data_IF_774239031426
#
_entry.id   IF_774239031426
#
_cell.length_a   1.000
_cell.length_b   1.000
_cell.length_c   1.000
_cell.angle_alpha   90.00
_cell.angle_beta   90.00
_cell.angle_gamma   90.00
#
_symmetry.space_group_name_H-M   'P 1'
#
loop_
_entity.id
_entity.type
_entity.pdbx_description
1 polymer ?
#
# COMPACT_ATOMS: atom_id res chain seq x y z
N UNK A 1 45.76 -102.83 -51.89
CA UNK A 1 45.09 -101.41 -50.97
C UNK A 1 44.12 -100.59 -51.51
N UNK A 2 43.10 -101.03 -50.41
CA UNK A 2 41.83 -100.01 -50.27
C UNK A 2 42.16 -98.56 -49.93
N UNK A 3 41.36 -97.71 -50.64
CA UNK A 3 40.79 -96.45 -50.04
C UNK A 3 39.48 -96.63 -50.29
N UNK A 4 38.89 -96.23 -48.86
CA UNK A 4 37.03 -96.29 -48.99
C UNK A 4 37.58 -94.48 -48.57
N UNK A 5 36.65 -93.40 -49.16
CA UNK A 5 36.51 -92.44 -48.78
C UNK A 5 35.31 -91.93 -48.39
N UNK A 6 34.96 -91.67 -47.34
CA UNK A 6 33.71 -91.43 -46.61
C UNK A 6 33.51 -89.99 -47.07
N UNK A 7 32.27 -89.71 -47.59
CA UNK A 7 31.57 -88.78 -47.68
C UNK A 7 30.72 -88.43 -46.81
N UNK A 8 31.44 -87.54 -45.31
CA UNK A 8 30.24 -87.32 -44.20
C UNK A 8 29.38 -85.75 -44.56
N UNK A 9 27.61 -86.32 -45.17
CA UNK A 9 26.76 -85.17 -45.25
C UNK A 9 26.68 -84.16 -44.09
N UNK A 10 26.74 -83.08 -44.17
CA UNK A 10 26.59 -82.03 -42.91
C UNK A 10 25.64 -81.50 -42.71
N UNK A 11 24.51 -82.10 -42.12
CA UNK A 11 23.14 -81.06 -42.02
C UNK A 11 23.23 -80.10 -41.61
N UNK A 12 23.40 -78.89 -41.87
CA UNK A 12 23.14 -77.59 -41.26
C UNK A 12 21.33 -77.36 -40.71
N UNK A 13 21.37 -77.59 -39.10
CA UNK A 13 19.81 -76.69 -39.07
C UNK A 13 19.90 -75.32 -38.44
N UNK A 14 19.16 -74.78 -39.33
CA UNK A 14 18.98 -73.57 -39.63
C UNK A 14 17.43 -73.31 -38.23
N UNK A 15 18.32 -72.62 -37.42
CA UNK A 15 17.20 -72.30 -35.85
C UNK A 15 17.42 -70.76 -36.27
N UNK A 16 15.90 -70.14 -36.63
CA UNK A 16 15.71 -68.81 -36.84
C UNK A 16 15.42 -68.47 -35.00
N UNK A 17 16.08 -68.04 -34.40
CA UNK A 17 15.61 -67.17 -33.25
C UNK A 17 15.01 -65.43 -33.47
N UNK A 18 14.35 -65.52 -32.84
CA UNK A 18 13.62 -64.21 -32.78
C UNK A 18 14.41 -63.49 -31.88
N UNK A 19 14.91 -62.19 -32.13
CA UNK A 19 15.89 -61.25 -31.06
C UNK A 19 14.69 -60.08 -30.38
N UNK A 20 13.78 -60.77 -30.16
CA UNK A 20 12.93 -59.76 -28.97
C UNK A 20 13.57 -59.62 -27.89
N UNK A 21 14.08 -58.20 -27.35
CA UNK A 21 14.26 -57.47 -26.40
C UNK A 21 13.76 -56.82 -25.58
N UNK A 22 13.53 -57.55 -24.56
CA UNK A 22 12.33 -57.39 -23.12
C UNK A 22 13.22 -57.06 -22.24
N UNK A 23 13.33 -55.52 -21.71
CA UNK A 23 14.24 -54.55 -20.51
C UNK A 23 13.07 -55.25 -19.37
N UNK A 24 13.21 -55.74 -18.18
CA UNK A 24 12.98 -56.18 -17.74
C UNK A 24 12.18 -57.42 -17.58
N UNK A 25 11.55 -57.65 -18.75
CA UNK A 25 10.66 -59.17 -18.75
C UNK A 25 11.01 -60.26 -19.87
N UNK A 26 11.01 -61.43 -19.78
CA UNK A 26 11.21 -62.79 -20.59
C UNK A 26 10.15 -62.75 -21.27
N UNK A 27 9.02 -62.64 -21.44
CA UNK A 27 7.90 -62.31 -22.33
C UNK A 27 7.68 -61.19 -22.97
N UNK A 28 8.23 -60.59 -23.85
CA UNK A 28 8.08 -59.15 -24.10
C UNK A 28 7.13 -59.23 -25.01
N UNK A 29 6.23 -58.45 -24.44
CA UNK A 29 4.87 -58.54 -25.66
C UNK A 29 4.63 -57.53 -27.49
N UNK A 30 5.98 -57.34 -27.17
CA UNK A 30 6.53 -56.84 -29.03
C UNK A 30 8.09 -56.41 -29.20
N UNK A 31 8.11 -56.09 -29.95
CA UNK A 31 10.16 -55.86 -29.99
C UNK A 31 10.45 -55.10 -29.63
N UNK A 32 9.87 -54.30 -28.75
CA UNK A 32 10.92 -53.91 -27.52
C UNK A 32 9.12 -53.64 -26.47
N UNK A 33 9.85 -54.09 -25.38
CA UNK A 33 8.60 -53.69 -24.36
C UNK A 33 9.14 -53.76 -23.03
N UNK A 34 8.57 -52.57 -22.64
CA UNK A 34 9.90 -51.77 -21.74
C UNK A 34 8.54 -51.94 -20.26
N UNK A 35 8.66 -52.89 -19.62
CA UNK A 35 7.30 -53.07 -18.42
C UNK A 35 8.37 -54.32 -17.79
N UNK A 36 8.14 -54.14 -16.10
CA UNK A 36 8.54 -55.72 -15.05
C UNK A 36 7.15 -56.63 -14.98
N UNK A 37 7.37 -57.29 -14.83
CA UNK A 37 6.58 -58.32 -14.84
C UNK A 37 5.33 -58.41 -13.53
N UNK A 38 5.63 -57.46 -12.54
CA UNK A 38 4.83 -57.90 -11.41
C UNK A 38 4.02 -55.99 -11.04
N UNK A 39 4.61 -55.04 -11.67
CA UNK A 39 3.90 -53.64 -11.28
C UNK A 39 4.54 -53.04 -12.82
N UNK A 40 3.12 -52.07 -13.49
CA UNK A 40 3.28 -50.94 -14.27
C UNK A 40 3.20 -50.03 -14.02
N UNK A 41 4.21 -49.64 -12.83
CA UNK A 41 4.24 -47.95 -11.95
C UNK A 41 5.22 -47.00 -12.46
N UNK A 42 6.01 -47.25 -13.76
CA UNK A 42 7.03 -46.27 -13.81
C UNK A 42 6.27 -46.23 -16.06
N UNK A 43 6.26 -44.86 -15.91
CA UNK A 43 6.49 -44.31 -17.57
C UNK A 43 8.14 -44.37 -18.55
N UNK A 44 7.62 -44.33 -19.66
CA UNK A 44 8.16 -44.61 -20.16
C UNK A 44 9.65 -43.15 -20.59
N UNK A 45 10.11 -42.53 -19.88
CA UNK A 45 10.68 -41.55 -20.00
C UNK A 45 11.23 -41.19 -21.44
N UNK A 46 11.02 -40.17 -22.39
CA UNK A 46 11.13 -39.71 -23.77
C UNK A 46 12.64 -39.06 -23.95
N UNK A 47 13.47 -38.94 -24.95
CA UNK A 47 14.76 -38.00 -25.14
C UNK A 47 14.02 -36.54 -24.63
N UNK A 48 14.30 -36.07 -23.70
CA UNK A 48 13.92 -34.82 -23.86
C UNK A 48 14.77 -33.95 -24.44
N UNK A 49 14.52 -32.83 -25.33
CA UNK A 49 14.76 -31.57 -25.98
C UNK A 49 14.30 -30.46 -26.35
N UNK A 50 14.80 -28.99 -26.34
CA UNK A 50 14.37 -27.57 -26.09
C UNK A 50 13.58 -27.37 -27.79
N UNK A 51 14.26 -28.78 -28.25
CA UNK A 51 14.19 -27.73 -30.07
C UNK A 51 14.27 -29.08 -30.99
N UNK A 52 13.09 -29.65 -32.08
CA UNK A 52 13.59 -30.51 -32.57
C UNK A 52 14.62 -30.61 -33.68
N UNK A 53 15.05 -29.84 -33.71
CA UNK A 53 16.34 -29.03 -34.33
C UNK A 53 17.79 -29.73 -34.16
N UNK A 54 17.35 -30.18 -32.83
CA UNK A 54 18.94 -30.67 -31.73
C UNK A 54 18.35 -32.18 -32.25
N UNK A 55 17.76 -32.62 -33.12
CA UNK A 55 17.78 -34.15 -33.00
C UNK A 55 18.15 -34.82 -34.08
N UNK A 56 19.41 -35.68 -33.96
CA UNK A 56 20.05 -36.13 -35.51
C UNK A 56 19.58 -37.78 -35.62
N UNK A 57 20.05 -37.86 -36.99
CA UNK A 57 19.99 -39.38 -37.34
C UNK A 57 21.57 -40.13 -36.56
N UNK A 58 21.70 -41.30 -35.90
CA UNK A 58 22.70 -41.77 -35.16
C UNK A 58 23.64 -42.13 -36.72
N UNK A 59 22.93 -42.77 -37.84
CA UNK A 59 23.00 -43.04 -38.89
C UNK A 59 23.86 -42.65 -39.96
N UNK A 60 23.33 -40.93 -39.38
CA UNK A 60 23.44 -39.70 -40.91
C UNK A 60 22.33 -39.73 -41.41
N UNK A 61 22.08 -38.30 -42.07
CA UNK A 61 21.01 -38.35 -42.84
C UNK A 61 19.67 -37.47 -42.07
N UNK A 62 18.28 -37.76 -43.08
CA UNK A 62 17.26 -37.07 -42.02
C UNK A 62 17.32 -38.05 -40.77
N UNK A 63 16.66 -37.27 -40.02
CA UNK A 63 15.70 -38.10 -38.53
C UNK A 63 14.81 -39.20 -39.35
N UNK A 64 14.68 -40.35 -38.37
CA UNK A 64 13.66 -41.49 -38.88
C UNK A 64 12.42 -40.82 -38.23
N UNK A 65 11.34 -41.16 -39.78
CA UNK A 65 10.21 -41.63 -38.95
C UNK A 65 9.51 -42.31 -38.32
N UNK A 66 8.73 -42.14 -37.45
CA UNK A 66 8.74 -42.60 -35.94
C UNK A 66 9.26 -41.76 -34.88
N UNK A 67 10.39 -41.07 -34.88
CA UNK A 67 11.41 -40.66 -33.38
C UNK A 67 10.38 -40.31 -32.89
N UNK A 68 10.28 -40.35 -31.08
CA UNK A 68 9.50 -39.72 -30.23
C UNK A 68 10.14 -38.90 -29.15
N UNK A 69 9.83 -37.65 -28.98
CA UNK A 69 10.33 -36.76 -28.32
C UNK A 69 9.54 -36.44 -27.06
N UNK A 70 10.30 -35.65 -25.94
CA UNK A 70 9.52 -34.86 -25.12
C UNK A 70 10.46 -33.36 -25.38
N UNK A 71 9.45 -32.37 -26.02
CA UNK A 71 9.93 -30.50 -26.10
C UNK A 71 9.59 -30.11 -24.81
N UNK A 72 10.49 -29.72 -24.47
CA UNK A 72 10.66 -28.95 -22.84
C UNK A 72 10.51 -27.29 -23.04
N UNK A 73 10.52 -26.89 -24.57
CA UNK A 73 9.97 -25.67 -24.43
C UNK A 73 8.58 -25.58 -24.85
N UNK A 74 7.77 -26.53 -25.42
CA UNK A 74 6.19 -26.89 -25.45
C UNK A 74 5.78 -27.50 -24.72
N UNK A 75 6.05 -28.01 -23.94
CA UNK A 75 6.31 -29.02 -22.87
C UNK A 75 4.89 -29.98 -23.17
N UNK A 76 5.49 -30.59 -24.28
CA UNK A 76 4.46 -31.60 -24.80
C UNK A 76 5.56 -32.56 -25.97
N UNK A 77 4.92 -33.64 -26.28
CA UNK A 77 5.42 -35.06 -26.85
C UNK A 77 5.56 -34.84 -28.13
N UNK A 78 6.76 -34.55 -29.25
CA UNK A 78 6.39 -34.90 -30.70
C UNK A 78 6.91 -36.37 -31.21
N UNK A 79 6.06 -36.03 -32.38
CA UNK A 79 6.78 -37.01 -33.50
C UNK A 79 7.26 -37.04 -34.77
N UNK A 80 8.41 -37.12 -35.12
CA UNK A 80 8.88 -36.97 -36.19
C UNK A 80 8.35 -37.77 -37.78
N UNK A 81 7.29 -37.45 -38.28
CA UNK A 81 6.38 -38.14 -39.76
C UNK A 81 7.06 -37.79 -40.76
N UNK A 82 6.64 -38.79 -41.75
CA UNK A 82 7.13 -38.30 -43.15
C UNK A 82 6.84 -36.79 -43.84
N UNK A 83 6.18 -36.15 -43.29
CA UNK A 83 5.77 -34.30 -43.20
C UNK A 83 6.60 -33.95 -42.13
N UNK A 84 7.77 -34.24 -41.55
CA UNK A 84 8.15 -33.58 -41.11
C UNK A 84 7.62 -33.70 -39.22
N UNK A 85 8.15 -33.11 -37.90
CA UNK A 85 7.34 -33.32 -36.73
C UNK A 85 6.30 -32.84 -36.79
N UNK A 86 5.99 -33.30 -35.79
CA UNK A 86 4.26 -32.51 -34.94
C UNK A 86 4.66 -32.01 -34.38
N UNK A 87 3.70 -30.29 -34.02
CA UNK A 87 2.95 -29.50 -33.40
C UNK A 87 3.68 -30.00 -31.76
N UNK A 88 2.31 -31.37 -31.22
CA UNK A 88 2.55 -31.88 -30.35
C UNK A 88 1.59 -33.20 -30.69
N UNK A 89 1.65 -34.50 -29.79
CA UNK A 89 1.33 -35.81 -30.07
C UNK A 89 -0.56 -35.88 -30.14
N UNK A 90 -0.62 -34.66 -29.21
CA UNK A 90 -2.28 -34.71 -28.91
C UNK A 90 -3.13 -33.68 -28.95
N UNK A 91 -2.55 -32.62 -29.73
CA UNK A 91 -3.41 -31.14 -30.21
C UNK A 91 -4.40 -31.50 -31.06
N UNK A 92 -4.23 -32.08 -32.11
CA UNK A 92 -4.92 -32.63 -32.99
C UNK A 92 -5.22 -33.69 -33.24
N UNK A 93 -5.75 -34.86 -32.69
CA UNK A 93 -6.43 -36.18 -32.70
C UNK A 93 -7.69 -35.74 -33.07
N UNK A 94 -7.69 -35.56 -34.54
CA UNK A 94 -9.44 -35.64 -35.09
C UNK A 94 -9.63 -34.46 -36.34
N UNK A 95 -8.99 -32.86 -35.99
CA UNK A 95 -8.56 -31.78 -36.58
C UNK A 95 -9.70 -30.83 -35.50
N UNK A 96 -10.05 -30.86 -34.92
CA UNK A 96 -10.29 -30.35 -33.55
C UNK A 96 -9.11 -29.53 -32.69
N UNK A 97 -9.00 -28.17 -32.54
CA UNK A 97 -8.52 -27.96 -31.58
C UNK A 97 -9.18 -27.63 -30.37
N UNK A 98 -8.61 -28.37 -29.53
CA UNK A 98 -9.17 -28.23 -28.19
C UNK A 98 -9.17 -27.10 -27.26
N UNK A 99 -9.90 -26.39 -27.52
CA UNK A 99 -9.94 -25.08 -26.92
C UNK A 99 -10.48 -25.78 -25.14
N UNK A 100 -9.33 -24.98 -24.05
CA UNK A 100 -9.67 -26.01 -22.66
C UNK A 100 -10.96 -25.23 -22.31
N UNK A 101 -11.43 -24.27 -22.99
CA UNK A 101 -12.70 -23.69 -22.18
C UNK A 101 -13.47 -23.41 -23.66
N UNK A 102 -15.27 -23.73 -23.27
CA UNK A 102 -16.14 -22.98 -24.37
C UNK A 102 -16.62 -21.46 -24.72
N UNK A 103 -16.46 -20.88 -23.26
CA UNK A 103 -16.77 -19.46 -22.93
C UNK A 103 -16.37 -19.37 -21.51
N UNK A 104 -16.20 -18.23 -21.44
CA UNK A 104 -15.97 -17.37 -20.69
C UNK A 104 -15.75 -16.08 -20.15
N UNK A 105 -16.70 -16.16 -19.15
CA UNK A 105 -17.86 -14.97 -18.12
C UNK A 105 -17.35 -13.86 -17.57
N UNK A 106 -17.03 -12.61 -17.58
CA UNK A 106 -16.61 -11.65 -16.88
C UNK A 106 -17.55 -10.64 -16.30
N UNK A 107 -18.82 -11.23 -17.46
CA UNK A 107 -20.06 -9.95 -16.68
C UNK A 107 -20.91 -10.39 -15.92
N UNK A 108 -20.64 -11.58 -15.55
CA UNK A 108 -21.29 -12.01 -14.11
C UNK A 108 -20.23 -12.22 -13.32
N UNK A 109 -20.89 -13.17 -12.42
CA UNK A 109 -20.00 -13.79 -11.08
C UNK A 109 -19.53 -12.66 -9.75
N UNK A 110 -20.01 -12.87 -8.75
CA UNK A 110 -19.60 -12.06 -7.49
C UNK A 110 -18.43 -10.80 -7.33
N UNK A 111 -18.38 -9.37 -7.60
CA UNK A 111 -17.83 -8.47 -7.22
C UNK A 111 -17.43 -8.50 -5.92
N UNK A 112 -16.57 -8.24 -5.09
CA UNK A 112 -16.63 -7.79 -3.63
C UNK A 112 -15.64 -6.85 -3.50
N UNK A 113 -15.62 -6.09 -2.16
CA UNK A 113 -14.38 -5.31 -2.12
C UNK A 113 -14.89 -4.11 -2.17
N UNK A 114 -14.68 -2.82 -1.50
CA UNK A 114 -14.64 -1.41 -1.74
C UNK A 114 -12.98 -0.76 -2.52
N UNK A 115 -13.04 0.30 -3.79
CA UNK A 115 -11.92 0.18 -3.96
C UNK A 115 -12.46 2.22 -3.88
N UNK A 116 -11.31 2.61 -3.21
CA UNK A 116 -11.40 3.88 -3.01
C UNK A 116 -10.13 4.35 -3.43
N UNK A 117 -9.86 5.25 -4.41
CA UNK A 117 -8.16 6.00 -4.56
C UNK A 117 -7.45 6.51 -3.35
N UNK A 118 -6.29 5.97 -3.48
CA UNK A 118 -5.16 5.66 -2.31
C UNK A 118 -5.28 5.40 -1.63
N UNK A 119 -6.78 4.30 -1.34
CA UNK A 119 -6.59 3.84 -0.23
C UNK A 119 -6.01 2.01 -0.47
N UNK A 120 -5.44 1.12 0.16
CA UNK A 120 -5.27 -0.30 0.12
C UNK A 120 -6.52 -0.67 0.26
N UNK A 121 -6.73 -1.39 -1.15
CA UNK A 121 -8.57 -2.23 -1.18
C UNK A 121 -7.77 -3.49 -1.48
N UNK A 122 -8.93 -4.84 -1.12
CA UNK A 122 -8.71 -6.03 -0.90
C UNK A 122 -10.04 -6.53 -1.29
N UNK A 123 -10.57 -7.82 -2.30
CA UNK A 123 -12.05 -8.19 -2.22
C UNK A 123 -11.40 -9.27 -3.77
N UNK A 124 -12.90 -9.74 -3.79
CA UNK A 124 -12.86 -10.59 -4.83
C UNK A 124 -13.68 -11.00 -5.99
N UNK A 125 -13.33 -11.36 -7.39
CA UNK A 125 -13.90 -11.42 -8.70
C UNK A 125 -13.62 -13.02 -9.20
N UNK A 126 -15.23 -13.41 -8.82
CA UNK A 126 -15.59 -14.61 -9.72
C UNK A 126 -15.80 -14.67 -11.08
N UNK A 127 -14.72 -15.61 -12.04
CA UNK A 127 -15.57 -15.40 -13.35
C UNK A 127 -15.69 -16.87 -13.63
N UNK A 128 -16.91 -17.08 -14.06
CA UNK A 128 -17.56 -18.39 -14.68
C UNK A 128 -16.86 -18.82 -16.35
N UNK A 129 -16.99 -20.04 -16.46
CA UNK A 129 -16.44 -20.52 -17.82
C UNK A 129 -17.38 -22.22 -18.08
N UNK A 130 -17.60 -22.11 -18.93
CA UNK A 130 -18.62 -23.36 -19.58
C UNK A 130 -17.31 -24.30 -19.90
N UNK A 131 -17.87 -25.54 -21.16
CA UNK A 131 -17.25 -26.78 -21.30
C UNK A 131 -15.41 -26.84 -20.94
N UNK A 132 -15.60 -26.81 -19.73
CA UNK A 132 -13.85 -26.98 -19.22
C UNK A 132 -13.60 -28.50 -19.95
N UNK A 133 -12.94 -28.57 -19.63
CA UNK A 133 -11.67 -29.95 -20.52
C UNK A 133 -11.55 -30.41 -19.13
N UNK A 134 -10.95 -30.42 -18.46
CA UNK A 134 -10.32 -31.11 -17.52
C UNK A 134 -8.74 -30.73 -17.08
N UNK A 135 -8.12 -29.93 -17.98
CA UNK A 135 -7.02 -29.51 -18.39
C UNK A 135 -6.42 -28.75 -17.62
N UNK A 136 -4.97 -28.20 -17.09
CA UNK A 136 -4.36 -27.49 -16.09
C UNK A 136 -4.41 -25.98 -16.52
N UNK A 137 -4.17 -25.13 -15.46
CA UNK A 137 -3.77 -23.60 -16.06
C UNK A 137 -3.37 -23.43 -14.83
N UNK A 138 -2.16 -22.22 -15.52
CA UNK A 138 -1.13 -21.69 -14.23
C UNK A 138 -1.59 -20.66 -13.67
N UNK A 139 -0.60 -20.07 -12.82
CA UNK A 139 -1.02 -18.87 -12.15
C UNK A 139 -1.56 -17.61 -12.66
N UNK A 140 -2.33 -17.15 -12.44
CA UNK A 140 -3.20 -15.81 -13.08
C UNK A 140 -2.46 -14.70 -12.02
N UNK A 141 -1.82 -13.60 -12.76
CA UNK A 141 -1.79 -12.54 -12.39
C UNK A 141 -2.10 -11.20 -13.69
N UNK A 142 -3.11 -9.97 -13.17
CA UNK A 142 -3.36 -9.39 -13.98
C UNK A 142 -3.71 -7.92 -13.31
N UNK A 143 -2.87 -6.91 -14.32
CA UNK A 143 -2.66 -5.77 -13.96
C UNK A 143 -3.78 -4.68 -13.98
N UNK A 144 -4.46 -3.97 -13.39
CA UNK A 144 -5.88 -3.13 -13.90
C UNK A 144 -5.02 -2.24 -14.60
N UNK A 145 -5.87 -1.73 -15.54
CA UNK A 145 -5.86 -1.09 -16.83
C UNK A 145 -7.42 0.63 -16.92
N UNK A 146 -6.79 1.84 -17.22
CA UNK A 146 -7.30 2.85 -17.30
C UNK A 146 -7.34 3.80 -15.81
N UNK A 147 -7.44 2.90 -14.52
CA UNK A 147 -7.10 3.11 -13.47
C UNK A 147 -6.46 1.79 -12.68
N UNK A 148 -4.84 2.39 -12.70
CA UNK A 148 -3.38 1.13 -12.36
C UNK A 148 -3.80 1.22 -10.62
N UNK A 149 -2.68 0.41 -10.10
CA UNK A 149 -2.59 -0.13 -8.73
C UNK A 149 -3.31 -0.92 -7.81
N UNK A 150 -4.33 -1.79 -8.86
CA UNK A 150 -4.69 -2.83 -8.40
C UNK A 150 -4.24 -3.86 -9.16
N UNK A 151 -4.19 -5.21 -8.58
CA UNK A 151 -3.67 -6.92 -8.96
C UNK A 151 -4.94 -7.42 -8.65
N UNK A 152 -5.45 -8.77 -10.23
CA UNK A 152 -5.87 -9.92 -9.84
C UNK A 152 -5.57 -10.67 -9.78
N UNK A 153 -5.48 -11.53 -9.08
CA UNK A 153 -4.52 -12.54 -8.85
C UNK A 153 -5.20 -14.41 -8.65
N UNK A 154 -5.01 -15.63 -8.88
CA UNK A 154 -5.38 -16.87 -8.43
C UNK A 154 -4.01 -17.93 -9.04
N UNK A 155 -3.81 -18.79 -7.81
CA UNK A 155 -2.91 -19.69 -8.01
C UNK A 155 -3.29 -20.71 -9.01
N UNK A 156 -2.35 -21.30 -9.76
CA UNK A 156 -2.53 -22.06 -10.86
C UNK A 156 -3.72 -23.34 -10.36
N UNK A 157 -4.33 -24.07 -11.08
CA UNK A 157 -5.44 -25.26 -10.91
C UNK A 157 -5.67 -25.83 -12.31
N UNK A 158 -7.13 -26.44 -12.04
CA UNK A 158 -7.33 -27.41 -12.46
C UNK A 158 -8.55 -27.07 -13.22
N UNK A 159 -9.32 -26.63 -15.05
CA UNK A 159 -10.04 -26.70 -15.19
C UNK A 159 -11.55 -28.07 -14.32
N UNK A 160 -12.53 -27.83 -14.39
CA UNK A 160 -13.94 -28.69 -13.92
C UNK A 160 -13.98 -29.38 -15.36
N UNK A 161 -14.62 -30.57 -15.53
CA UNK A 161 -15.41 -30.93 -16.99
C UNK A 161 -16.09 -30.56 -16.75
N UNK A 162 -16.21 -29.34 -17.56
CA UNK A 162 -18.25 -29.41 -17.81
C UNK A 162 -18.18 -27.67 -17.05
N UNK A 163 -18.66 -27.40 -16.70
CA UNK A 163 -18.76 -25.76 -16.45
C UNK A 163 -18.55 -25.79 -14.73
N UNK A 164 -17.89 -24.09 -14.56
CA UNK A 164 -17.52 -24.17 -13.15
C UNK A 164 -16.62 -22.78 -13.67
N UNK A 165 -15.68 -22.20 -12.26
CA UNK A 165 -15.25 -20.84 -12.00
C UNK A 165 -14.03 -20.87 -11.39
N UNK A 166 -13.54 -19.73 -11.56
CA UNK A 166 -12.25 -19.31 -10.68
C UNK A 166 -12.30 -18.41 -10.21
N UNK A 167 -12.23 -17.58 -8.92
CA UNK A 167 -12.06 -16.79 -8.09
C UNK A 167 -10.61 -16.19 -8.34
N UNK A 168 -10.45 -14.61 -8.60
CA UNK A 168 -9.56 -13.91 -8.61
C UNK A 168 -9.52 -13.49 -7.33
N UNK A 169 -8.62 -13.16 -6.63
CA UNK A 169 -7.97 -12.45 -5.67
C UNK A 169 -7.86 -10.89 -6.11
N UNK A 170 -8.54 -9.64 -5.58
CA UNK A 170 -7.89 -7.94 -5.73
C UNK A 170 -7.32 -7.40 -4.79
N UNK A 171 -6.12 -7.20 -4.88
CA UNK A 171 -5.61 -5.81 -3.91
C UNK A 171 -4.83 -5.07 -4.85
N UNK A 172 -4.32 -4.11 -3.90
CA UNK A 172 -3.84 -2.91 -4.36
C UNK A 172 -4.14 -1.22 -3.86
N UNK A 173 -3.18 -0.48 -4.47
CA UNK A 173 -4.06 0.73 -3.77
C UNK A 173 -3.87 1.51 -5.30
N UNK A 174 -5.22 1.88 -5.62
CA UNK A 174 -5.83 2.72 -7.05
C UNK A 174 -5.08 3.80 -6.64
N UNK A 175 -4.61 4.04 -8.35
CA UNK A 175 -4.00 5.62 -8.24
C UNK A 175 -4.81 6.60 -8.16
N UNK A 176 -6.06 6.56 -8.79
CA UNK A 176 -7.25 7.44 -9.26
C UNK A 176 -8.40 6.51 -8.75
N UNK A 177 -9.37 7.75 -8.78
CA UNK A 177 -10.66 7.55 -9.05
C UNK A 177 -11.77 7.28 -10.45
N UNK A 178 -12.53 6.29 -10.16
CA UNK A 178 -13.01 5.88 -12.20
C UNK A 178 -13.13 4.22 -12.33
N UNK A 179 -13.28 4.03 -13.53
CA UNK A 179 -12.65 2.42 -13.87
C UNK A 179 -11.74 1.97 -14.01
N UNK A 180 -11.18 0.73 -13.06
CA UNK A 180 -10.25 0.23 -13.12
C UNK A 180 -10.77 -1.10 -14.41
N UNK A 181 -10.06 -1.39 -15.33
CA UNK A 181 -10.32 -2.91 -15.92
C UNK A 181 -8.86 -3.76 -16.46
N UNK A 182 -9.47 -4.91 -16.00
CA UNK A 182 -8.79 -6.08 -16.06
C UNK A 182 -9.52 -7.25 -17.30
N UNK A 183 -8.72 -7.27 -18.16
CA UNK A 183 -8.27 -8.65 -19.39
C UNK A 183 -7.86 -9.54 -18.73
N UNK A 184 -9.05 -10.77 -19.02
CA UNK A 184 -8.41 -11.96 -18.45
C UNK A 184 -8.25 -12.78 -19.62
N UNK A 185 -7.40 -13.37 -20.11
CA UNK A 185 -7.18 -14.73 -21.01
C UNK A 185 -7.10 -15.50 -20.50
N UNK A 186 -8.35 -16.77 -20.70
CA UNK A 186 -7.77 -18.25 -20.02
C UNK A 186 -8.25 -19.42 -21.19
N UNK A 187 -7.78 -20.69 -21.31
CA UNK A 187 -8.45 -21.20 -21.88
C UNK A 187 -8.47 -21.39 -23.14
N UNK A 188 -8.08 -20.46 -23.78
CA UNK A 188 -7.84 -19.90 -25.12
C UNK A 188 -9.25 -18.94 -25.36
N UNK A 189 -9.46 -18.36 -24.42
CA UNK A 189 -10.75 -17.43 -24.52
C UNK A 189 -10.54 -15.87 -23.95
N UNK A 190 -11.43 -15.14 -24.31
CA UNK A 190 -10.82 -13.55 -23.19
C UNK A 190 -11.86 -13.07 -22.47
N UNK A 191 -12.05 -12.46 -21.91
CA UNK A 191 -13.15 -11.69 -21.28
C UNK A 191 -12.51 -10.33 -20.35
N UNK A 192 -13.21 -9.37 -20.39
CA UNK A 192 -13.10 -8.41 -19.45
C UNK A 192 -13.58 -8.11 -18.32
N UNK A 193 -13.31 -7.92 -16.79
CA UNK A 193 -14.27 -7.15 -16.21
C UNK A 193 -13.63 -5.81 -15.41
N UNK A 194 -14.43 -4.88 -14.91
CA UNK A 194 -14.32 -3.47 -14.71
C UNK A 194 -14.61 -3.72 -13.17
N UNK A 195 -13.63 -2.94 -12.23
CA UNK A 195 -14.12 -2.52 -11.18
C UNK A 195 -13.82 -0.80 -10.81
N UNK A 196 -15.61 -0.05 -10.59
CA UNK A 196 -15.55 1.39 -10.02
C UNK A 196 -14.71 1.54 -8.81
N UNK A 197 -13.74 2.70 -8.63
CA UNK A 197 -13.18 3.16 -8.11
C UNK A 197 -13.56 4.17 -7.34
N UNK A 198 -14.27 4.24 -6.40
CA UNK A 198 -14.67 5.46 -5.74
C UNK A 198 -13.79 6.93 -5.57
N UNK A 199 -13.95 8.25 -6.08
CA UNK A 199 -13.21 9.62 -5.19
C UNK A 199 -13.15 9.15 -3.77
N UNK A 200 -11.60 9.29 -2.97
CA UNK A 200 -11.50 9.17 -1.88
C UNK A 200 -12.40 10.87 -1.50
N UNK A 201 -13.27 10.72 -0.17
CA UNK A 201 -14.35 11.72 0.32
C UNK A 201 -13.25 12.60 1.09
N UNK A 202 -13.33 13.50 0.32
CA UNK A 202 -12.36 14.85 1.38
C UNK A 202 -13.28 14.71 2.72
N UNK A 203 -12.60 14.80 3.75
CA UNK A 203 -13.16 14.69 5.02
C UNK A 203 -13.13 16.59 5.89
N UNK A 204 -14.50 16.82 6.33
CA UNK A 204 -14.42 18.15 6.77
C UNK A 204 -13.79 18.15 8.19
N UNK A 205 -12.98 19.15 8.54
CA UNK A 205 -11.88 18.75 10.00
C UNK A 205 -12.47 20.22 10.90
N UNK A 206 -12.79 19.33 12.37
CA UNK A 206 -13.48 20.36 13.36
C UNK A 206 -12.29 20.41 14.24
N UNK A 207 -12.41 21.90 13.85
CA UNK A 207 -11.01 22.50 14.89
C UNK A 207 -11.98 22.83 16.35
N UNK A 208 -11.59 22.40 17.42
CA UNK A 208 -12.40 22.82 18.80
C UNK A 208 -10.96 23.83 19.39
N UNK A 209 -11.23 25.13 19.56
CA UNK A 209 -10.73 26.64 20.09
C UNK A 209 -10.96 26.31 21.51
N UNK A 210 -10.37 26.16 22.58
CA UNK A 210 -10.21 26.45 24.06
C UNK A 210 -10.41 27.77 24.28
N UNK A 211 -11.44 28.50 25.04
CA UNK A 211 -11.62 29.76 25.37
C UNK A 211 -11.52 29.49 27.44
N UNK A 212 -11.49 30.87 27.86
CA UNK A 212 -11.05 32.32 27.98
C UNK A 212 -9.68 32.17 27.67
N UNK A 213 -9.53 32.60 25.93
CA UNK A 213 -8.13 32.90 25.38
C UNK A 213 -7.12 34.84 25.93
N UNK A 214 -6.58 34.80 26.76
CA UNK A 214 -6.17 36.18 27.02
C UNK A 214 -5.46 37.02 25.70
N UNK A 215 -5.20 35.97 24.93
CA UNK A 215 -4.22 36.88 23.71
C UNK A 215 -4.38 36.34 21.84
N UNK A 216 -5.91 35.90 22.71
CA UNK A 216 -6.72 36.36 21.28
C UNK A 216 -6.23 35.33 20.12
N UNK A 217 -6.00 34.13 20.65
CA UNK A 217 -5.16 33.03 19.51
C UNK A 217 -6.48 32.40 19.23
N UNK A 218 -7.50 32.11 19.70
CA UNK A 218 -8.60 31.55 19.49
C UNK A 218 -9.03 31.27 17.84
N UNK A 219 -8.94 30.83 17.17
CA UNK A 219 -8.78 30.00 15.49
C UNK A 219 -10.53 30.07 15.53
N UNK A 220 -11.89 30.21 15.67
CA UNK A 220 -13.25 30.53 15.31
C UNK A 220 -13.55 31.60 14.80
N UNK A 221 -13.07 32.94 15.97
CA UNK A 221 -13.73 34.08 15.77
C UNK A 221 -12.73 35.14 16.39
N UNK A 222 -11.70 35.08 16.73
CA UNK A 222 -11.08 35.94 16.94
C UNK A 222 -10.43 36.91 15.65
N UNK A 223 -10.18 38.26 15.79
CA UNK A 223 -9.80 39.10 14.97
C UNK A 223 -8.78 38.92 14.78
N UNK A 224 -7.50 39.24 15.84
CA UNK A 224 -6.34 38.48 15.59
C UNK A 224 -6.10 37.14 14.65
N UNK A 225 -6.42 36.47 14.75
CA UNK A 225 -6.38 34.81 13.65
C UNK A 225 -7.25 35.33 12.56
N UNK A 226 -7.33 36.23 12.32
CA UNK A 226 -8.14 36.00 11.05
C UNK A 226 -7.17 36.23 9.46
N UNK A 227 -5.82 36.25 9.71
CA UNK A 227 -5.10 35.98 8.57
C UNK A 227 -4.65 34.22 8.40
N UNK A 228 -5.04 34.05 9.77
CA UNK A 228 -4.41 32.29 9.87
C UNK A 228 -5.72 31.56 9.91
N UNK A 229 -7.01 31.50 9.42
CA UNK A 229 -7.99 31.51 8.90
C UNK A 229 -8.00 31.28 7.57
N UNK A 230 -7.35 32.71 7.11
CA UNK A 230 -7.62 32.68 5.89
C UNK A 230 -6.55 31.93 5.07
N UNK A 231 -5.58 31.29 5.60
CA UNK A 231 -4.38 30.28 5.20
C UNK A 231 -5.10 29.19 5.52
N UNK A 232 -6.21 28.88 6.23
CA UNK A 232 -6.64 27.12 6.58
C UNK A 232 -7.94 27.37 5.85
N UNK A 233 -8.69 28.28 5.17
CA UNK A 233 -9.53 28.14 4.08
C UNK A 233 -9.15 28.49 2.69
N UNK A 234 -7.91 29.01 2.78
CA UNK A 234 -7.11 29.08 1.20
C UNK A 234 -7.22 28.00 0.43
N UNK A 235 -8.45 27.21 -0.61
CA UNK A 235 -8.84 25.73 -0.88
C UNK A 235 -7.81 25.75 -1.72
N UNK A 236 -6.89 26.41 -2.44
CA UNK A 236 -5.38 25.85 -3.08
C UNK A 236 -4.32 25.22 -1.64
N UNK A 237 -4.77 25.71 -0.86
CA UNK A 237 -3.91 24.91 0.55
C UNK A 237 -4.44 23.48 1.12
N UNK A 238 -5.53 23.94 1.59
CA UNK A 238 -6.56 23.18 2.47
C UNK A 238 -8.28 22.77 1.75
N UNK A 239 -8.26 21.60 0.80
CA UNK A 239 -9.70 21.62 0.26
C UNK A 239 -9.78 20.23 -0.78
N UNK A 240 -10.37 20.30 -1.69
CA UNK A 240 -10.49 18.33 -2.38
C UNK A 240 -9.51 18.47 -3.01
N UNK A 241 -9.27 19.98 -3.67
CA UNK A 241 -8.15 19.63 -4.80
C UNK A 241 -7.05 20.50 -4.77
N UNK A 242 -6.61 20.71 -3.03
CA UNK A 242 -5.38 21.49 -2.42
C UNK A 242 -4.20 20.51 -2.62
N UNK A 243 -3.00 21.13 -1.86
CA UNK A 243 -2.04 20.82 -1.52
C UNK A 243 -2.12 19.70 -0.38
N UNK A 244 -3.01 19.83 1.07
CA UNK A 244 -3.42 19.24 1.52
C UNK A 244 -5.34 18.88 1.27
N UNK A 245 -5.67 17.56 1.03
CA UNK A 245 -6.67 17.23 0.50
C UNK A 245 -7.98 16.61 2.03
N UNK A 246 -8.70 18.11 1.89
CA UNK A 246 -9.85 17.70 3.03
C UNK A 246 -10.81 18.86 2.40
N UNK A 247 -12.48 18.72 2.73
CA UNK A 247 -13.19 19.06 2.40
C UNK A 247 -12.88 20.88 2.96
N UNK A 248 -12.72 20.76 3.84
CA UNK A 248 -12.18 21.90 4.36
C UNK A 248 -12.51 22.07 5.86
N UNK A 249 -12.73 23.43 6.60
CA UNK A 249 -12.44 23.75 8.11
C UNK A 249 -13.92 23.40 8.82
N UNK A 250 -14.03 23.10 9.91
CA UNK A 250 -15.12 23.90 11.01
C UNK A 250 -14.58 24.07 12.12
N UNK A 251 -14.77 25.60 12.54
CA UNK A 251 -14.41 26.28 13.64
C UNK A 251 -15.53 26.19 15.02
N UNK A 252 -15.21 25.54 15.83
CA UNK A 252 -16.19 25.72 17.00
C UNK A 252 -14.97 26.07 18.54
N UNK A 253 -15.48 26.63 19.84
CA UNK A 253 -15.14 27.06 20.88
C UNK A 253 -15.99 26.45 21.69
N UNK A 254 -15.30 26.10 22.71
CA UNK A 254 -15.89 25.57 24.26
C UNK A 254 -15.02 26.67 25.33
N UNK A 255 -15.91 27.44 25.90
CA UNK A 255 -15.36 27.97 27.26
C UNK A 255 -15.04 26.73 28.57
N UNK A 256 -13.81 26.83 28.97
CA UNK A 256 -13.52 26.00 29.84
C UNK A 256 -14.00 26.22 31.05
N UNK A 257 -13.98 27.59 31.41
CA UNK A 257 -14.04 28.03 33.08
C UNK A 257 -15.78 28.22 32.55
N UNK A 258 -16.67 28.01 32.01
CA UNK A 258 -17.69 27.81 31.96
C UNK A 258 -18.88 26.56 31.50
N UNK A 259 -18.39 25.66 31.04
CA UNK A 259 -18.79 24.40 30.30
C UNK A 259 -18.63 23.62 31.71
N UNK A 260 -19.55 22.52 31.82
CA UNK A 260 -19.52 20.93 32.47
C UNK A 260 -17.93 20.31 31.78
N UNK A 261 -17.41 19.46 32.63
CA UNK A 261 -16.58 18.22 32.74
C UNK A 261 -17.51 17.39 31.59
N UNK A 262 -18.38 16.89 31.10
CA UNK A 262 -19.07 16.04 30.37
C UNK A 262 -19.41 17.22 29.27
N UNK A 263 -19.51 18.52 29.12
CA UNK A 263 -19.65 18.90 27.74
C UNK A 263 -18.35 19.13 26.81
N UNK A 264 -17.41 19.56 28.31
CA UNK A 264 -15.60 19.76 27.67
C UNK A 264 -15.32 18.08 26.82
N UNK A 265 -15.69 17.23 27.27
CA UNK A 265 -15.22 15.83 26.96
C UNK A 265 -15.84 15.46 25.43
N UNK A 266 -16.94 15.65 25.40
CA UNK A 266 -18.47 15.66 24.54
C UNK A 266 -17.31 17.03 23.37
N UNK A 267 -16.94 17.82 23.87
CA UNK A 267 -16.77 19.12 22.68
C UNK A 267 -15.27 18.22 21.87
N UNK A 268 -14.29 17.79 22.78
CA UNK A 268 -13.28 16.95 22.50
C UNK A 268 -13.25 15.59 21.92
N UNK A 269 -13.92 14.96 22.27
CA UNK A 269 -14.35 14.20 21.00
C UNK A 269 -15.29 14.03 19.44
N UNK A 270 -15.97 15.19 19.83
CA UNK A 270 -16.30 15.51 18.59
C UNK A 270 -15.60 16.63 17.78
N UNK A 271 -14.23 16.60 17.63
CA UNK A 271 -13.19 17.41 17.25
C UNK A 271 -12.25 16.37 17.35
N UNK A 272 -11.55 17.14 15.49
CA UNK A 272 -10.60 16.42 15.13
C UNK A 272 -9.09 16.75 15.81
N UNK A 273 -9.13 18.20 16.03
CA UNK A 273 -7.97 19.19 16.21
C UNK A 273 -8.39 20.09 17.80
N UNK A 274 -7.58 20.17 18.94
CA UNK A 274 -7.98 20.48 19.65
C UNK A 274 -7.03 21.85 20.01
N UNK A 275 -6.63 22.53 19.48
CA UNK A 275 -6.16 24.23 19.78
C UNK A 275 -6.32 24.96 21.14
N UNK A 276 -5.62 24.97 21.80
CA UNK A 276 -5.26 25.31 23.26
C UNK A 276 -4.33 26.61 22.83
N UNK A 277 -4.40 27.62 23.40
CA UNK A 277 -4.07 29.05 23.06
C UNK A 277 -3.48 29.41 24.92
N UNK A 278 -3.71 30.63 25.14
CA UNK A 278 -2.99 31.10 26.22
C UNK A 278 -4.77 31.22 27.60
N UNK A 279 -4.80 30.41 27.90
CA UNK A 279 -5.94 29.81 28.71
C UNK A 279 -5.26 30.36 30.02
N UNK A 280 -5.33 30.78 31.41
CA UNK A 280 -5.19 31.07 32.71
C UNK A 280 -5.46 29.68 33.26
N UNK A 281 -4.40 29.45 34.34
CA UNK A 281 -5.03 28.35 35.05
C UNK A 281 -6.13 28.37 35.89
N UNK A 282 -6.15 29.59 36.67
CA UNK A 282 -7.06 29.98 37.22
C UNK A 282 -8.50 29.54 36.43
N UNK A 283 -8.69 29.84 35.36
CA UNK A 283 -9.90 29.98 34.02
C UNK A 283 -9.80 28.32 33.77
N UNK A 284 -8.75 27.60 33.97
CA UNK A 284 -9.15 26.35 33.50
C UNK A 284 -9.03 25.38 34.49
N UNK A 285 -10.19 24.29 35.10
CA UNK A 285 -10.45 23.59 36.13
C UNK A 285 -9.33 22.25 35.67
N UNK A 286 -8.80 21.96 36.99
CA UNK A 286 -7.98 20.63 37.22
C UNK A 286 -9.05 19.33 36.54
N UNK A 287 -9.96 19.29 36.55
CA UNK A 287 -10.79 18.29 36.25
C UNK A 287 -10.61 17.68 34.43
N UNK A 288 -11.12 19.36 34.40
CA UNK A 288 -11.04 19.71 32.57
C UNK A 288 -9.28 19.53 31.97
N UNK A 289 -8.57 19.90 32.84
CA UNK A 289 -6.98 19.01 32.42
C UNK A 289 -6.90 17.99 32.70
N UNK A 290 -7.42 17.41 33.32
CA UNK A 290 -7.03 15.74 33.29
C UNK A 290 -7.80 14.90 32.47
N UNK A 291 -9.03 15.50 31.85
CA UNK A 291 -9.38 14.91 30.86
C UNK A 291 -8.87 15.30 29.94
N UNK A 292 -8.12 16.36 29.69
CA UNK A 292 -7.35 17.14 28.07
C UNK A 292 -6.24 16.04 28.15
N UNK A 293 -5.55 15.62 29.32
CA UNK A 293 -4.40 14.70 29.55
C UNK A 293 -4.54 13.18 29.00
N UNK A 294 -5.96 12.87 29.73
CA UNK A 294 -6.09 11.42 29.29
C UNK A 294 -6.60 11.55 27.78
N UNK A 295 -6.76 12.36 26.95
CA UNK A 295 -7.60 12.62 26.06
C UNK A 295 -6.10 12.87 24.69
N UNK A 296 -5.12 13.33 25.26
CA UNK A 296 -3.95 12.65 24.31
C UNK A 296 -3.44 11.87 24.28
N UNK A 297 -3.69 10.89 25.53
CA UNK A 297 -3.13 9.08 25.78
C UNK A 297 -3.94 8.39 24.46
N UNK A 298 -5.24 8.54 24.34
CA UNK A 298 -6.02 7.88 23.74
C UNK A 298 -5.85 7.82 22.20
N UNK A 299 -4.51 8.88 21.89
CA UNK A 299 -4.47 8.72 20.01
C UNK A 299 -5.48 8.91 19.10
N UNK A 300 -6.62 9.12 19.18
CA UNK A 300 -7.58 9.96 18.38
C UNK A 300 -7.62 10.96 17.77
N UNK A 301 -6.82 12.13 18.55
CA UNK A 301 -7.31 13.32 18.33
C UNK A 301 -5.80 14.30 17.84
N UNK A 302 -5.38 15.60 17.26
CA UNK A 302 -4.28 16.10 17.52
C UNK A 302 -4.40 17.17 18.08
N UNK A 303 -3.73 17.22 18.95
CA UNK A 303 -3.70 17.95 20.03
C UNK A 303 -2.75 19.40 19.68
N UNK A 304 -2.81 20.42 19.66
CA UNK A 304 -1.71 21.71 19.92
C UNK A 304 -2.00 22.68 21.26
N UNK A 305 -0.55 22.81 22.31
CA UNK A 305 -0.49 23.53 23.31
C UNK A 305 0.43 24.74 23.24
N UNK A 306 -0.29 25.79 23.04
CA UNK A 306 0.79 27.18 23.93
C UNK A 306 0.84 27.13 24.84
N UNK A 307 2.07 27.01 25.09
CA UNK A 307 2.79 27.32 26.93
C UNK A 307 3.43 28.70 26.69
N UNK A 308 2.99 29.46 27.89
CA UNK A 308 3.58 30.41 28.61
C UNK A 308 3.88 30.36 29.31
N UNK A 309 5.03 31.09 29.39
CA UNK A 309 6.22 30.54 30.58
C UNK A 309 5.97 31.66 32.13
N UNK A 310 4.81 32.07 32.02
CA UNK A 310 4.14 32.62 33.77
C UNK A 310 3.47 31.85 34.62
N UNK A 311 3.23 32.15 35.63
CA UNK A 311 2.48 31.63 36.84
C UNK A 311 1.35 31.75 36.15
N UNK A 312 0.61 32.05 35.71
CA UNK A 312 -0.50 32.42 35.98
C UNK A 312 -1.21 31.59 34.61
N UNK A 313 -0.52 31.59 33.32
CA UNK A 313 -0.96 30.51 32.19
C UNK A 313 -0.53 28.80 32.44
N UNK A 314 -1.78 28.51 31.66
CA UNK A 314 -1.45 27.21 30.98
C UNK A 314 -0.64 26.71 30.05
N UNK A 315 -0.22 25.76 29.91
CA UNK A 315 0.60 24.63 31.11
C UNK A 315 1.30 25.65 31.88
N UNK A 316 1.00 25.76 33.04
CA UNK A 316 2.38 26.39 33.76
C UNK A 316 3.75 25.86 34.57
N UNK A 317 3.37 24.57 35.28
CA UNK A 317 4.76 23.98 35.44
C UNK A 317 4.77 22.58 35.40
N UNK A 318 4.01 21.73 35.27
CA UNK A 318 3.62 20.54 34.61
C UNK A 318 2.65 19.79 33.70
N UNK A 319 2.51 19.42 32.90
CA UNK A 319 1.35 19.00 32.07
C UNK A 319 1.37 17.22 31.15
N UNK A 320 0.93 16.34 31.36
CA UNK A 320 0.86 15.30 30.58
C UNK A 320 2.52 14.54 29.89
N UNK A 321 3.27 14.66 31.61
CA UNK A 321 4.55 14.36 31.15
C UNK A 321 5.58 15.04 30.74
N UNK A 322 5.42 16.36 30.58
CA UNK A 322 6.39 17.74 30.27
C UNK A 322 6.08 18.37 30.96
N UNK A 323 7.40 19.14 31.58
CA UNK A 323 7.62 20.36 32.32
C UNK A 323 8.13 21.48 31.66
N UNK A 324 7.97 22.76 32.42
CA UNK A 324 7.57 23.82 31.56
C UNK A 324 8.36 24.76 32.48
N UNK A 325 9.65 25.08 32.00
CA UNK A 325 10.83 26.54 32.60
C UNK A 325 10.19 27.70 32.24
N UNK A 326 9.71 28.76 32.65
CA UNK A 326 10.05 30.27 32.82
C UNK A 326 11.10 30.69 32.64
N UNK A 327 11.44 31.46 31.66
CA UNK A 327 12.35 32.56 31.88
C UNK A 327 12.26 34.06 32.33
N UNK A 328 12.77 34.29 32.81
CA UNK A 328 12.05 36.23 33.22
C UNK A 328 12.64 37.34 32.52
N UNK A 329 13.15 36.89 30.80
CA UNK A 329 13.92 37.11 30.13
C UNK A 329 12.38 37.29 28.75
N UNK A 330 11.64 38.74 29.23
CA UNK A 330 10.89 39.50 27.75
C UNK A 330 11.97 39.40 26.73
N UNK A 331 12.90 38.56 26.07
CA UNK A 331 13.65 39.25 24.69
C UNK A 331 13.35 38.30 23.72
N UNK A 332 12.95 39.12 22.70
CA UNK A 332 12.72 38.74 20.87
C UNK A 332 14.04 37.45 21.10
N UNK A 333 13.81 36.12 20.93
CA UNK A 333 14.58 35.31 20.46
C UNK A 333 14.37 35.10 19.09
N UNK A 334 15.56 34.34 18.43
CA UNK A 334 15.82 33.69 17.47
C UNK A 334 15.42 31.65 17.45
N UNK A 335 14.41 31.80 17.32
CA UNK A 335 14.24 30.37 17.89
C UNK A 335 15.01 29.15 16.48
N UNK A 336 16.00 28.16 16.36
CA UNK A 336 16.48 27.56 15.31
C UNK A 336 15.52 26.51 15.13
N UNK A 337 15.16 26.14 14.06
CA UNK A 337 14.40 24.94 14.20
C UNK A 337 15.64 23.54 13.44
N UNK A 338 15.15 22.23 14.01
CA UNK A 338 16.19 21.52 14.11
C UNK A 338 15.82 20.29 12.79
N UNK A 339 14.99 20.43 11.89
CA UNK A 339 15.12 19.91 10.95
C UNK A 339 13.69 18.62 10.98
N UNK A 340 13.11 18.86 12.41
CA UNK A 340 11.81 17.57 12.70
C UNK A 340 10.60 18.21 12.67
N UNK A 341 9.63 17.03 12.79
CA UNK A 341 8.19 17.97 12.83
C UNK A 341 7.38 18.57 11.84
N UNK A 342 6.91 19.75 12.09
CA UNK A 342 6.41 20.65 11.28
C UNK A 342 7.73 21.67 10.75
N UNK A 343 8.81 21.71 11.26
CA UNK A 343 9.72 22.42 10.47
C UNK A 343 9.92 22.03 9.10
N UNK A 344 9.46 20.38 8.54
CA UNK A 344 9.42 20.16 7.58
C UNK A 344 7.89 19.85 6.59
N UNK A 345 7.26 19.92 5.66
CA UNK A 345 6.45 19.78 4.89
C UNK A 345 5.90 19.98 3.93
N UNK A 346 4.72 20.28 3.44
CA UNK A 346 4.38 19.99 1.35
C UNK A 346 4.26 21.63 1.99
N UNK A 347 4.53 22.22 2.59
CA UNK A 347 4.47 23.92 2.40
C UNK A 347 5.70 24.66 2.36
N UNK A 348 6.24 23.51 2.69
CA UNK A 348 7.79 23.97 2.80
C UNK A 348 8.75 23.41 3.85
N UNK A 349 9.92 23.42 3.40
CA UNK A 349 11.06 23.11 4.60
C UNK A 349 11.93 24.78 5.48
N UNK A 350 11.87 24.62 6.71
CA UNK A 350 12.77 25.41 7.17
C UNK A 350 13.92 24.90 7.40
N UNK A 351 14.88 25.35 7.05
CA UNK A 351 16.04 25.01 7.34
C UNK A 351 16.56 25.16 8.68
N UNK A 352 17.61 24.12 8.91
CA UNK A 352 18.35 23.89 10.33
C UNK A 352 18.55 25.63 10.79
N UNK A 353 18.45 26.36 11.89
CA UNK A 353 19.41 27.30 12.33
C UNK A 353 18.54 28.41 11.32
N UNK A 354 17.50 28.36 11.08
CA UNK A 354 17.01 29.45 10.30
C UNK A 354 15.99 29.78 11.47
N UNK A 355 15.51 31.22 11.27
CA UNK A 355 14.82 31.98 12.68
C UNK A 355 13.59 31.99 12.45
N UNK A 356 12.80 31.31 13.56
CA UNK A 356 11.43 31.59 13.51
C UNK A 356 11.32 32.35 14.36
N UNK A 357 10.59 33.87 14.78
CA UNK A 357 10.13 34.85 15.20
C UNK A 357 9.19 34.89 16.11
N UNK A 358 9.50 34.75 17.62
CA UNK A 358 8.56 34.64 19.04
C UNK A 358 9.11 36.09 19.87
N UNK A 359 7.85 36.47 20.63
CA UNK A 359 8.68 37.50 21.73
C UNK A 359 8.02 36.27 22.80
N UNK A 360 8.94 36.71 24.00
CA UNK A 360 8.96 36.30 25.57
C UNK A 360 8.38 34.58 25.73
N UNK A 361 9.43 33.53 24.57
CA UNK A 361 9.34 32.22 24.82
C UNK A 361 9.40 31.38 26.05
N UNK A 362 8.47 30.41 26.40
CA UNK A 362 9.00 29.65 27.34
C UNK A 362 10.28 29.30 27.83
N UNK A 363 11.47 29.75 28.67
CA UNK A 363 12.97 29.11 29.07
C UNK A 363 13.19 28.26 28.64
N UNK A 364 12.59 26.74 28.73
CA UNK A 364 12.68 25.43 27.87
C UNK A 364 11.43 24.56 28.34
N UNK A 365 11.22 23.27 27.10
CA UNK A 365 10.63 22.30 27.62
C UNK A 365 11.11 21.08 27.97
N UNK A 366 11.11 20.33 28.79
CA UNK A 366 11.31 18.80 29.35
C UNK A 366 10.37 18.05 28.85
N UNK A 367 10.47 17.17 28.10
CA UNK A 367 9.82 16.08 27.45
C UNK A 367 9.95 15.00 27.70
N UNK A 368 9.28 13.55 27.54
CA UNK A 368 9.63 12.23 27.71
C UNK A 368 10.53 12.02 26.29
N UNK A 369 10.89 10.66 26.08
CA UNK A 369 12.05 10.35 24.97
C UNK A 369 11.12 9.59 24.37
N UNK A 370 9.73 9.57 23.92
CA UNK A 370 8.80 9.72 22.52
C UNK A 370 8.81 10.96 21.96
N UNK A 371 9.15 11.63 22.44
CA UNK A 371 8.67 13.03 21.89
C UNK A 371 9.85 13.84 21.35
N UNK A 372 9.81 14.94 20.44
CA UNK A 372 11.33 15.24 19.56
C UNK A 372 11.25 16.82 19.76
N UNK A 373 12.08 17.60 19.71
CA UNK A 373 12.29 18.93 19.63
C UNK A 373 12.19 19.22 18.55
N UNK A 374 11.08 20.10 17.62
CA UNK A 374 11.43 20.50 16.34
C UNK A 374 12.10 22.11 16.29
N UNK A 375 12.12 22.73 17.90
CA UNK A 375 12.30 24.20 17.77
C UNK A 375 13.08 24.60 19.15
N UNK A 376 14.08 25.12 18.69
CA UNK A 376 15.54 25.03 20.01
C UNK A 376 15.61 26.88 20.24
N UNK A 377 15.73 27.47 21.31
CA UNK A 377 16.55 28.27 21.88
C UNK A 377 17.67 28.53 21.31
N UNK A 378 18.49 30.11 21.27
CA UNK A 378 19.69 30.01 21.14
C UNK A 378 20.40 29.40 21.98
N UNK A 379 20.37 28.98 23.06
CA UNK A 379 21.00 28.16 24.16
C UNK A 379 21.28 26.92 23.98
N UNK A 380 20.35 25.92 22.94
CA UNK A 380 19.88 24.50 22.61
C UNK A 380 19.06 24.13 23.63
N UNK A 381 18.15 25.44 24.11
CA UNK A 381 16.67 24.46 24.70
C UNK A 381 15.87 24.06 24.15
N UNK A 382 14.92 23.67 24.08
CA UNK A 382 13.55 23.18 23.32
C UNK A 382 12.82 23.79 23.83
N UNK A 383 12.07 24.41 22.51
CA UNK A 383 10.66 25.49 22.79
C UNK A 383 9.39 25.53 22.20
N UNK A 384 9.58 24.20 20.87
CA UNK A 384 8.66 23.92 20.02
C UNK A 384 8.83 22.03 20.49
N UNK A 385 7.99 21.19 20.40
CA UNK A 385 7.81 19.44 21.12
C UNK A 385 7.27 19.39 20.11
N UNK A 386 7.40 18.02 19.26
CA UNK A 386 6.09 17.07 18.23
C UNK A 386 5.98 15.83 19.41
N UNK A 387 4.98 14.90 19.98
CA UNK A 387 4.91 13.76 20.43
C UNK A 387 3.47 12.98 19.49
N UNK A 388 4.29 12.49 18.34
CA UNK A 388 2.79 11.77 18.08
C UNK A 388 1.90 12.62 17.44
N UNK A 389 0.78 12.83 18.20
CA UNK A 389 -0.68 13.22 18.12
C UNK A 389 -0.30 14.71 19.01
N UNK A 390 0.44 15.21 19.79
CA UNK A 390 0.48 16.52 20.11
C UNK A 390 1.52 17.04 19.98
N UNK A 391 1.67 18.41 19.77
CA UNK A 391 2.50 19.61 19.20
C UNK A 391 2.16 20.57 20.92
N UNK A 392 3.72 21.04 21.30
CA UNK A 392 3.98 21.84 22.41
C UNK A 392 4.31 23.65 21.61
N UNK A 393 4.33 24.27 21.77
CA UNK A 393 4.92 25.32 21.52
C UNK A 393 4.97 26.27 22.64
N UNK A 394 6.01 27.08 23.15
CA UNK A 394 6.05 28.33 24.13
C UNK A 394 6.30 29.37 23.35
N UNK A 395 5.26 30.27 23.86
CA UNK A 395 4.95 31.34 23.62
C UNK A 395 5.13 31.66 22.34
N UNK A 396 3.55 31.66 21.79
CA UNK A 396 2.93 31.41 20.27
C UNK A 396 2.61 32.57 19.81
N UNK A 397 2.78 33.62 20.21
CA UNK A 397 2.53 34.87 20.08
C UNK A 397 2.69 35.81 18.73
N UNK A 398 2.14 34.67 17.72
CA UNK A 398 2.00 34.74 16.34
C UNK A 398 0.90 35.89 15.65
N UNK A 399 0.04 35.83 16.12
CA UNK A 399 -1.53 36.66 15.90
C UNK A 399 -1.21 38.16 15.98
N UNK A 400 -0.09 38.55 17.19
CA UNK A 400 -0.32 39.78 17.87
C UNK A 400 0.87 40.48 18.47
N UNK A 401 1.82 39.58 17.49
CA UNK A 401 3.66 40.26 17.93
C UNK A 401 4.23 41.04 16.57
N UNK A 402 3.98 42.77 16.64
CA UNK A 402 3.81 43.94 15.74
C UNK A 402 5.55 43.70 15.54
N UNK A 403 6.25 42.66 16.12
CA UNK A 403 7.89 42.85 16.09
C UNK A 403 8.43 41.39 15.01
N UNK A 404 7.01 40.53 14.73
CA UNK A 404 7.16 39.69 14.31
C UNK A 404 6.17 39.91 12.62
N UNK A 405 6.70 40.33 11.95
CA UNK A 405 5.70 41.03 10.63
C UNK A 405 5.53 39.53 9.90
N UNK A 406 5.91 38.46 10.10
CA UNK A 406 6.23 37.07 9.84
C UNK A 406 4.57 36.95 9.19
N UNK A 407 3.90 37.07 8.65
CA UNK A 407 2.95 36.60 8.18
C UNK A 407 1.51 36.18 8.54
N UNK A 408 1.13 36.75 9.74
CA UNK A 408 -0.06 37.03 10.57
C UNK A 408 -0.43 38.09 10.70
N UNK A 409 -0.16 39.22 11.11
CA UNK A 409 0.25 40.72 11.10
C UNK A 409 0.65 40.79 9.88
N UNK A 410 -0.53 42.16 9.17
CA UNK A 410 -0.93 42.60 8.06
C UNK A 410 -0.61 41.16 6.95
N UNK A 411 -0.41 39.88 7.28
CA UNK A 411 0.03 38.63 6.56
C UNK A 411 -1.36 38.45 5.18
N UNK A 412 -0.96 37.66 4.57
CA UNK A 412 -1.75 37.05 3.41
C UNK A 412 -2.17 35.41 3.62
N UNK A 413 -3.50 34.92 2.72
CA UNK A 413 -3.22 33.84 2.83
C UNK A 413 -2.62 32.62 2.52
N UNK A 414 -1.42 32.99 2.17
CA UNK A 414 -0.49 32.31 1.48
C UNK A 414 0.46 31.16 2.65
N UNK A 415 0.70 30.19 2.66
CA UNK A 415 1.54 28.92 3.24
C UNK A 415 3.14 29.21 3.61
N UNK A 416 3.27 29.46 2.12
CA UNK A 416 4.64 30.04 1.98
C UNK A 416 5.82 31.20 1.61
N UNK A 417 4.87 32.27 2.69
CA UNK A 417 5.37 33.27 2.35
C UNK A 417 6.23 33.34 3.35
N UNK A 418 6.73 33.44 4.41
CA UNK A 418 8.08 32.79 5.56
C UNK A 418 7.41 31.83 6.55
N UNK A 419 9.18 31.47 6.95
CA UNK A 419 8.88 30.54 8.38
C UNK A 419 8.15 30.18 9.01
N UNK A 420 7.14 31.37 9.30
CA UNK A 420 5.95 31.38 10.70
C UNK A 420 4.83 30.51 9.70
N UNK A 421 4.66 31.35 8.56
CA UNK A 421 3.36 30.54 7.84
C UNK A 421 3.64 29.41 7.37
N UNK A 422 4.92 28.96 7.09
CA UNK A 422 5.51 27.36 6.48
C UNK A 422 5.38 26.78 8.15
N UNK A 423 5.31 26.82 9.38
CA UNK A 423 5.47 26.58 10.41
C UNK A 423 3.98 26.24 11.02
N UNK A 424 3.01 27.08 10.67
CA UNK A 424 1.72 26.94 10.99
C UNK A 424 1.08 26.14 9.76
N UNK A 425 1.29 26.34 8.60
CA UNK A 425 0.37 25.44 7.63
C UNK A 425 0.78 24.13 7.71
N UNK A 426 2.50 23.32 8.17
CA UNK A 426 2.86 22.42 8.18
C UNK A 426 2.38 21.95 9.36
N UNK A 427 1.90 22.41 10.61
CA UNK A 427 1.24 21.95 12.24
C UNK A 427 -0.07 21.60 11.45
N UNK A 428 -0.74 22.03 10.60
CA UNK A 428 -1.92 21.76 9.99
C UNK A 428 -1.95 20.52 8.91
N UNK A 429 -1.07 20.36 8.48
CA UNK A 429 -0.46 19.30 7.61
C UNK A 429 -0.40 17.96 8.61
N UNK A 430 0.24 17.90 9.72
CA UNK A 430 0.90 16.93 10.04
C UNK A 430 -0.38 16.46 10.97
N UNK A 431 -1.63 17.41 11.75
CA UNK A 431 -2.34 17.39 12.16
C UNK A 431 -3.48 16.80 11.70
N UNK A 432 -3.76 17.06 9.79
CA UNK A 432 -4.30 16.19 9.12
C UNK A 432 -4.27 14.98 9.14
N UNK A 433 -2.89 14.82 8.44
CA UNK A 433 -2.15 13.39 8.18
C UNK A 433 -2.37 12.39 9.03
N UNK A 434 -2.29 13.05 10.69
CA UNK A 434 -2.58 12.29 11.95
C UNK A 434 -4.12 11.95 12.37
N UNK A 435 -4.80 12.55 11.62
CA UNK A 435 -6.53 12.56 11.88
C UNK A 435 -7.05 11.67 10.92
N UNK A 436 -6.63 11.54 9.59
CA UNK A 436 -7.01 10.64 8.79
C UNK A 436 -6.68 9.62 8.75
N UNK A 437 -5.39 9.23 9.25
CA UNK A 437 -4.96 7.90 9.82
C UNK A 437 -5.14 6.91 10.74
N UNK A 438 -5.89 7.57 11.50
CA UNK A 438 -6.79 7.49 12.77
C UNK A 438 -8.05 7.39 12.37
#
# INVERSE_FOLDING_TARGET
>A
MTKKVLFSTLILLFGITNAQIGIGTPNPRGALDINKPTTNEHGLVLPTNSSTTNISNPSGGEVAIGTIIYDSAADCVKVYKSTGWSNCLCDTCDGTTIVPLSTLDCSRGALTGTYIQGTQSTGTKIINYTGGSGQAYGAIHIASTGVTGLSATAPAGTFATGNGNITLEISGTPNKSGTASFKVTLGGQTCTFIITVQPKIARRINILSLTPDNWASNLSSDSYTSVARSKLNNSSHFGPSGDVKIEGFNYKTINVSQSSDQAFNDAIDNADIIWVGYITNSTFPQSKRNILAQKITEKKKFFYLGADGGTAFFPFSNFAGYSFTSTPNNKNGKISATNVGPTNGIFGNIPVGSTIVFNRYVGGISFPSTASSFMDTENGRPTGIIDDNLIIIGDINWYINRDSRDGFINGTSSCTQNNNSILFCNIFEKAIEYVLTH
#
